data_IF_812002901826
#
_entry.id   IF_812002901826
#
_cell.length_a   1.000
_cell.length_b   1.000
_cell.length_c   1.000
_cell.angle_alpha   90.00
_cell.angle_beta   90.00
_cell.angle_gamma   90.00
#
_symmetry.space_group_name_H-M   'P 1'
#
loop_
_entity.id
_entity.type
_entity.pdbx_description
1 polymer ?
#
# COMPACT_ATOMS: atom_id res chain seq x y z
N UNK A 1 -27.44 -26.67 -24.42
CA UNK A 1 -27.35 -26.44 -22.92
C UNK A 1 -26.03 -25.82 -22.81
N UNK A 2 -25.42 -25.16 -22.81
CA UNK A 2 -23.31 -25.14 -22.44
C UNK A 2 -23.06 -23.98 -21.94
N UNK A 3 -24.16 -23.01 -21.92
CA UNK A 3 -23.97 -21.18 -21.49
C UNK A 3 -23.83 -21.37 -20.09
N UNK A 4 -24.53 -22.84 -19.31
CA UNK A 4 -24.83 -22.33 -17.96
C UNK A 4 -23.96 -22.87 -17.01
N UNK A 5 -22.81 -24.34 -17.34
CA UNK A 5 -21.83 -24.38 -17.02
C UNK A 5 -20.62 -24.20 -16.83
N UNK A 6 -20.43 -23.13 -17.96
CA UNK A 6 -19.11 -22.44 -17.78
C UNK A 6 -19.42 -21.02 -16.57
N UNK A 7 -20.17 -20.50 -17.10
CA UNK A 7 -20.67 -18.78 -16.08
C UNK A 7 -20.80 -20.14 -14.25
N UNK A 8 -20.77 -20.92 -13.75
CA UNK A 8 -20.61 -21.86 -12.73
C UNK A 8 -19.35 -22.17 -12.48
N UNK A 9 -18.25 -22.46 -13.22
CA UNK A 9 -17.25 -23.12 -12.83
C UNK A 9 -16.41 -21.59 -12.82
N UNK A 10 -16.71 -20.63 -13.56
CA UNK A 10 -16.06 -19.33 -13.40
C UNK A 10 -16.06 -18.98 -11.92
N UNK A 11 -17.47 -18.50 -11.33
CA UNK A 11 -17.64 -18.68 -9.98
C UNK A 11 -17.25 -19.03 -9.36
N UNK A 12 -16.94 -20.26 -9.23
CA UNK A 12 -16.46 -21.39 -8.29
C UNK A 12 -14.94 -21.18 -8.30
N UNK A 13 -14.11 -21.01 -9.72
CA UNK A 13 -13.06 -20.51 -9.40
C UNK A 13 -12.71 -19.35 -8.92
N UNK A 14 -13.59 -18.11 -9.01
CA UNK A 14 -13.52 -16.76 -8.21
C UNK A 14 -13.61 -17.10 -6.88
N UNK A 15 -14.72 -18.08 -6.74
CA UNK A 15 -15.04 -17.83 -5.03
C UNK A 15 -13.45 -18.94 -4.46
N UNK A 16 -13.11 -19.76 -5.36
CA UNK A 16 -11.63 -20.15 -4.41
C UNK A 16 -10.44 -19.65 -3.90
N UNK A 17 -10.62 -18.75 -5.23
CA UNK A 17 -9.09 -17.56 -5.31
C UNK A 17 -9.41 -16.48 -4.37
N UNK A 18 -10.75 -16.42 -4.29
CA UNK A 18 -10.72 -14.60 -2.84
C UNK A 18 -10.92 -15.56 -1.49
N UNK A 19 -10.95 -16.81 -1.52
CA UNK A 19 -10.93 -17.50 -0.23
C UNK A 19 -9.25 -17.99 0.30
N UNK A 20 -8.95 -18.26 -1.36
CA UNK A 20 -7.46 -18.19 -1.09
C UNK A 20 -6.79 -17.03 -0.41
N UNK A 21 -7.08 -15.81 -1.24
CA UNK A 21 -6.70 -14.74 -0.98
C UNK A 21 -7.06 -14.31 0.79
N UNK A 22 -8.08 -14.31 1.38
CA UNK A 22 -8.39 -14.19 2.25
C UNK A 22 -7.68 -14.79 3.25
N UNK A 23 -7.48 -16.40 3.27
CA UNK A 23 -6.37 -17.56 3.95
C UNK A 23 -4.95 -16.51 3.90
N UNK A 24 -4.65 -16.49 3.12
CA UNK A 24 -3.00 -15.85 3.30
C UNK A 24 -3.06 -14.56 3.84
N UNK A 25 -4.10 -13.60 3.43
CA UNK A 25 -4.03 -12.02 4.59
C UNK A 25 -4.25 -12.89 6.09
N UNK A 26 -5.24 -13.75 6.54
CA UNK A 26 -5.10 -14.47 7.68
C UNK A 26 -3.60 -15.03 8.61
N UNK A 27 -3.18 -15.84 7.68
CA UNK A 27 -1.94 -16.15 7.53
C UNK A 27 -0.74 -14.95 7.70
N UNK A 28 -0.70 -14.32 6.90
CA UNK A 28 -0.05 -12.97 7.32
C UNK A 28 -0.07 -11.86 8.39
N UNK A 29 -1.16 -11.55 8.85
CA UNK A 29 -1.78 -11.47 9.97
C UNK A 29 -1.08 -12.18 11.56
N UNK A 30 -1.48 -13.03 11.25
CA UNK A 30 -0.59 -14.51 12.30
C UNK A 30 0.50 -14.19 12.39
N UNK A 31 1.67 -14.12 11.28
CA UNK A 31 3.18 -13.81 11.30
C UNK A 31 3.79 -12.43 11.61
N UNK A 32 2.76 -11.75 11.36
CA UNK A 32 2.66 -10.12 11.60
C UNK A 32 2.93 -10.11 13.12
N UNK A 33 1.67 -10.73 14.05
CA UNK A 33 1.46 -10.46 15.11
C UNK A 33 2.62 -11.69 16.14
N UNK A 34 3.41 -12.47 15.50
CA UNK A 34 4.06 -13.57 15.84
C UNK A 34 5.98 -12.48 15.41
N UNK A 35 5.14 -11.77 15.00
CA UNK A 35 7.23 -10.57 14.64
C UNK A 35 7.67 -11.23 13.14
N UNK A 36 7.20 -12.62 12.69
CA UNK A 36 7.76 -13.03 11.60
C UNK A 36 7.40 -11.71 10.22
N UNK A 37 8.54 -11.06 10.22
CA UNK A 37 8.09 -9.34 9.05
C UNK A 37 8.13 -10.50 7.97
N UNK A 38 9.20 -10.93 7.58
CA UNK A 38 9.61 -12.00 6.55
C UNK A 38 8.86 -13.00 5.62
N UNK A 39 7.90 -13.16 6.63
CA UNK A 39 7.02 -14.54 6.57
C UNK A 39 5.41 -13.82 6.54
N UNK A 40 5.36 -12.20 7.02
CA UNK A 40 3.80 -11.56 6.90
C UNK A 40 4.04 -11.30 5.46
N UNK A 41 4.54 -10.36 5.02
CA UNK A 41 4.91 -10.00 3.81
C UNK A 41 4.70 -11.06 1.86
N UNK A 42 5.56 -12.18 2.60
CA UNK A 42 5.11 -13.51 1.58
C UNK A 42 4.15 -13.83 1.87
N UNK A 43 2.93 -14.26 2.84
CA UNK A 43 1.77 -14.45 2.50
C UNK A 43 0.99 -13.43 2.44
N UNK A 44 1.16 -12.26 2.47
CA UNK A 44 0.67 -11.11 1.75
C UNK A 44 0.92 -10.66 0.45
N UNK A 45 1.36 -11.07 -0.15
CA UNK A 45 1.93 -11.13 -1.75
C UNK A 45 1.36 -12.58 -2.10
N UNK A 46 1.15 -13.42 -1.60
CA UNK A 46 0.25 -14.89 -2.24
C UNK A 46 -0.93 -14.50 -2.42
N UNK A 47 -1.43 -13.57 -1.56
CA UNK A 47 -2.96 -12.84 -1.11
C UNK A 47 -3.04 -12.12 -2.60
N UNK A 48 -2.04 -10.71 -2.98
CA UNK A 48 -2.01 -10.46 -4.15
C UNK A 48 -1.55 -11.51 -5.75
N UNK A 49 -1.12 -12.37 -5.23
CA UNK A 49 -0.93 -13.57 -6.62
C UNK A 49 -2.67 -14.28 -6.90
N UNK A 50 -3.35 -14.30 -5.69
CA UNK A 50 -4.65 -15.04 -6.01
C UNK A 50 -5.61 -13.76 -6.82
N UNK A 51 -5.33 -12.65 -6.70
CA UNK A 51 -6.39 -11.50 -7.30
C UNK A 51 -5.87 -11.22 -7.71
N UNK A 52 -5.02 -11.31 -8.99
CA UNK A 52 -3.75 -11.07 -10.12
C UNK A 52 -4.99 -10.54 -11.21
N UNK A 53 -5.70 -11.84 -11.28
CA UNK A 53 -6.75 -12.09 -12.84
C UNK A 53 -7.58 -10.76 -12.68
N UNK A 54 -7.63 -9.85 -11.22
CA UNK A 54 -8.98 -9.33 -11.18
C UNK A 54 -8.57 -8.09 -11.10
N UNK A 55 -7.72 -7.59 -10.62
CA UNK A 55 -6.95 -6.69 -10.90
C UNK A 55 -6.10 -5.78 -12.43
N UNK A 56 -6.41 -4.72 -12.42
CA UNK A 56 -6.33 -4.04 -13.64
C UNK A 56 -4.53 -3.61 -13.63
N UNK A 57 -4.23 -3.33 -14.82
CA UNK A 57 -2.40 -3.12 -14.43
C UNK A 57 -2.13 -2.01 -14.32
N UNK A 58 -3.44 -1.01 -14.75
CA UNK A 58 -2.91 0.80 -13.95
C UNK A 58 -2.44 0.58 -12.19
N UNK A 59 -2.65 -0.60 -11.62
CA UNK A 59 -2.91 -0.73 -10.31
C UNK A 59 -1.36 -1.76 -9.84
N UNK A 60 -1.03 -2.03 -10.93
CA UNK A 60 0.35 -3.33 -10.85
C UNK A 60 1.84 -2.84 -11.00
N UNK A 61 2.34 -1.44 -11.09
CA UNK A 61 3.93 -1.10 -11.24
C UNK A 61 3.92 -1.31 -9.93
N UNK A 62 4.19 -2.53 -9.51
CA UNK A 62 6.14 -2.77 -8.53
C UNK A 62 7.10 -3.31 -9.38
N UNK A 63 8.42 -2.92 -7.97
CA UNK A 63 9.23 -3.36 -8.86
C UNK A 63 9.80 -4.57 -8.29
N UNK A 64 8.89 -5.37 -8.38
CA UNK A 64 9.27 -6.50 -8.59
C UNK A 64 8.54 -7.36 -9.67
N UNK A 65 9.99 -7.47 -10.69
CA UNK A 65 9.69 -7.76 -11.52
C UNK A 65 9.28 -9.31 -11.75
N UNK A 66 9.63 -10.40 -11.24
CA UNK A 66 8.98 -11.58 -10.58
C UNK A 66 7.53 -12.07 -10.45
N UNK A 67 6.87 -11.14 -9.83
CA UNK A 67 5.31 -11.04 -9.80
C UNK A 67 4.78 -10.72 -10.65
N UNK A 68 5.27 -9.45 -11.66
CA UNK A 68 4.72 -8.77 -12.63
C UNK A 68 4.82 -9.92 -13.70
N UNK A 69 6.24 -10.72 -13.78
CA UNK A 69 6.48 -11.75 -14.72
C UNK A 69 5.09 -12.87 -14.70
N UNK A 70 5.05 -13.60 -13.71
CA UNK A 70 4.05 -14.59 -13.43
C UNK A 70 2.07 -14.39 -13.08
N UNK A 71 2.16 -12.93 -13.33
CA UNK A 71 0.66 -12.40 -13.13
C UNK A 71 0.64 -12.40 -14.44
N UNK A 72 1.17 -11.51 -15.62
CA UNK A 72 1.38 -11.63 -16.73
C UNK A 72 1.43 -12.49 -18.00
N UNK A 73 2.19 -13.67 -17.12
CA UNK A 73 1.86 -15.33 -17.92
C UNK A 73 0.28 -15.81 -17.75
N UNK A 74 -0.22 -15.07 -16.81
CA UNK A 74 -1.45 -15.85 -16.36
C UNK A 74 -2.85 -14.90 -17.07
N UNK A 75 -2.30 -13.92 -17.25
CA UNK A 75 -3.21 -12.98 -18.05
C UNK A 75 -3.89 -12.83 -19.03
N UNK A 76 -2.82 -13.54 -20.18
CA UNK A 76 -3.14 -13.87 -21.76
C UNK A 76 -4.52 -14.22 -22.00
N UNK A 77 -5.13 -14.63 -21.31
CA UNK A 77 -6.35 -15.57 -21.23
C UNK A 77 -7.55 -14.70 -20.53
N UNK A 78 -8.63 -13.73 -21.77
CA UNK A 78 -9.69 -13.07 -21.36
C UNK A 78 -10.36 -12.56 -19.72
N UNK A 79 -10.39 -11.48 -19.31
CA UNK A 79 -10.47 -11.00 -18.10
C UNK A 79 -12.08 -11.60 -18.27
N UNK A 80 -12.28 -12.12 -17.15
CA UNK A 80 -13.54 -12.01 -16.47
C UNK A 80 -14.07 -10.38 -16.48
N UNK A 81 -15.43 -10.33 -16.89
CA UNK A 81 -16.04 -9.19 -16.65
C UNK A 81 -16.59 -9.41 -15.37
N UNK A 82 -16.35 -8.91 -13.94
CA UNK A 82 -16.55 -8.55 -12.37
C UNK A 82 -17.64 -8.16 -12.59
N UNK A 83 -18.79 -8.39 -11.63
CA UNK A 83 -20.31 -7.46 -11.50
C UNK A 83 -19.41 -6.37 -10.49
N UNK A 84 -19.87 -5.20 -10.26
CA UNK A 84 -19.52 -4.21 -9.71
C UNK A 84 -18.98 -4.38 -8.19
N UNK A 85 -20.10 -5.01 -7.33
CA UNK A 85 -20.04 -5.80 -6.63
C UNK A 85 -18.63 -6.89 -5.72
N UNK A 86 -18.30 -7.60 -7.03
CA UNK A 86 -16.96 -8.78 -7.01
C UNK A 86 -16.30 -7.60 -7.16
N UNK A 87 -15.49 -6.34 -7.72
CA UNK A 87 -14.98 -5.86 -8.01
C UNK A 87 -14.59 -5.05 -6.76
N UNK A 88 -15.99 -4.53 -6.33
CA UNK A 88 -15.34 -4.11 -4.82
C UNK A 88 -14.76 -4.91 -3.84
N UNK A 89 -15.61 -6.05 -3.69
CA UNK A 89 -14.61 -6.61 -2.85
C UNK A 89 -13.31 -7.00 -3.14
N UNK A 90 -13.10 -7.45 -4.16
CA UNK A 90 -11.41 -7.75 -4.65
C UNK A 90 -10.67 -6.37 -4.15
N UNK A 91 -11.30 -5.41 -4.19
CA UNK A 91 -10.49 -4.42 -4.16
C UNK A 91 -10.33 -3.90 -2.66
N UNK A 92 -11.42 -4.45 -1.97
CA UNK A 92 -11.53 -3.82 -0.87
C UNK A 92 -9.85 -5.18 0.12
N UNK A 93 -10.29 -6.50 -0.48
CA UNK A 93 -8.84 -7.25 -0.18
C UNK A 93 -7.85 -6.82 -0.36
N UNK A 94 -7.76 -6.64 -1.45
CA UNK A 94 -6.22 -5.85 -2.47
C UNK A 94 -6.00 -4.62 -1.32
N UNK A 95 -6.17 -3.87 -1.39
CA UNK A 95 -6.77 -2.82 -0.17
C UNK A 95 -5.66 -2.68 1.06
N UNK A 96 -6.47 -3.87 1.53
CA UNK A 96 -6.31 -4.50 2.62
C UNK A 96 -4.69 -5.25 2.89
N UNK A 97 -4.30 -6.00 2.20
CA UNK A 97 -3.09 -6.78 1.41
C UNK A 97 -1.81 -5.43 1.76
N UNK A 98 -2.19 -4.61 0.27
CA UNK A 98 -1.49 -3.63 0.57
C UNK A 98 -1.05 -2.45 1.36
N UNK A 99 -1.95 -2.68 2.58
CA UNK A 99 -1.62 -1.68 3.55
C UNK A 99 -0.60 -2.45 4.75
N UNK A 100 -0.94 -3.77 5.02
CA UNK A 100 -0.39 -4.92 5.88
C UNK A 100 0.80 -4.89 4.99
N UNK A 101 1.28 -4.59 3.86
CA UNK A 101 2.55 -4.81 3.27
C UNK A 101 3.11 -3.23 3.32
N UNK A 102 2.74 -2.86 3.45
CA UNK A 102 3.24 -0.96 3.74
C UNK A 102 3.94 -1.08 5.16
N UNK A 103 2.97 -1.59 5.91
CA UNK A 103 3.25 -1.50 7.57
C UNK A 103 4.04 -2.37 7.78
N UNK A 104 4.06 -3.62 7.36
CA UNK A 104 5.59 -4.92 7.49
C UNK A 104 6.76 -4.24 7.11
N UNK A 105 7.10 -3.32 6.03
CA UNK A 105 8.22 -2.71 5.09
C UNK A 105 8.47 -1.64 5.74
N UNK A 106 7.54 -0.94 6.39
CA UNK A 106 7.84 0.44 7.57
C UNK A 106 8.91 -0.85 8.37
N UNK A 107 8.28 -1.53 9.09
CA UNK A 107 8.96 -2.41 10.27
C UNK A 107 10.04 -2.91 10.02
N UNK A 108 10.51 -3.30 8.34
CA UNK A 108 11.55 -3.71 8.58
C UNK A 108 12.66 -2.39 7.23
N UNK A 109 12.25 -0.88 7.91
CA UNK A 109 13.04 -0.33 7.31
C UNK A 109 13.11 -0.19 6.07
N UNK A 110 12.17 -0.64 5.01
CA UNK A 110 12.18 -0.86 3.65
C UNK A 110 11.49 0.48 3.03
N UNK A 111 11.73 1.55 3.23
CA UNK A 111 10.85 2.67 3.26
C UNK A 111 10.22 2.89 1.62
N UNK A 112 11.12 2.47 0.88
CA UNK A 112 10.65 2.21 -0.47
C UNK A 112 9.67 1.30 -0.49
N UNK A 113 9.73 0.73 -0.33
CA UNK A 113 8.67 -0.27 -0.74
C UNK A 113 7.36 -0.05 0.13
N UNK A 114 7.49 0.79 1.27
CA UNK A 114 6.41 0.88 1.83
C UNK A 114 5.67 2.40 1.51
N UNK A 115 5.96 3.22 0.41
CA UNK A 115 5.82 4.14 0.04
C UNK A 115 5.21 3.77 -1.41
N UNK A 116 6.07 2.82 -2.16
CA UNK A 116 5.64 2.44 -3.23
C UNK A 116 3.84 1.39 -2.76
N UNK A 117 3.69 0.43 -2.19
CA UNK A 117 2.60 0.12 -1.45
C UNK A 117 1.44 0.95 -1.25
N UNK A 118 1.95 1.74 -0.21
CA UNK A 118 0.83 2.98 0.33
C UNK A 118 0.52 3.59 -1.41
N UNK A 119 1.18 4.08 -2.01
CA UNK A 119 0.43 4.47 -3.27
C UNK A 119 -0.37 3.62 -3.97
N UNK A 120 0.14 2.42 -4.53
CA UNK A 120 -0.67 1.49 -5.00
C UNK A 120 -2.03 1.63 -4.42
N UNK A 121 -2.56 1.81 -2.76
CA UNK A 121 -3.86 1.92 -2.53
C UNK A 121 -4.05 3.21 -2.64
N UNK A 122 -3.26 4.33 -2.62
CA UNK A 122 -4.00 5.68 -2.94
C UNK A 122 -4.43 5.73 -4.51
N UNK A 123 -4.17 4.81 -5.38
CA UNK A 123 -4.07 4.79 -6.83
C UNK A 123 -5.40 4.05 -6.71
N UNK A 124 -6.15 3.72 -6.24
CA UNK A 124 -7.44 2.91 -6.41
C UNK A 124 -8.61 4.11 -6.41
N UNK A 125 -9.49 3.86 -7.45
CA UNK A 125 -10.48 4.76 -7.63
C UNK A 125 -11.57 4.76 -6.05
N UNK A 126 -11.97 5.57 -5.21
CA UNK A 126 -12.53 5.08 -3.78
C UNK A 126 -11.18 5.07 -2.99
N UNK A 127 -10.52 5.24 -2.80
CA UNK A 127 -9.91 4.51 -1.71
C UNK A 127 -8.22 6.10 -1.33
N UNK A 128 -8.66 7.28 -2.08
CA UNK A 128 -7.63 8.35 -2.48
C UNK A 128 -7.60 9.05 -0.90
N UNK A 129 -9.06 8.76 0.09
CA UNK A 129 -8.61 8.81 1.31
C UNK A 129 -8.26 7.96 2.31
N UNK A 130 -7.48 7.03 1.89
CA UNK A 130 -7.40 6.27 3.08
C UNK A 130 -6.32 6.39 4.00
N UNK A 131 -6.85 6.42 5.34
CA UNK A 131 -5.77 7.37 6.23
C UNK A 131 -4.66 6.66 6.88
N UNK A 132 -5.19 4.74 6.40
CA UNK A 132 -3.92 4.08 6.91
C UNK A 132 -2.51 4.29 5.84
N UNK A 133 -3.57 4.33 4.49
CA UNK A 133 -1.98 4.38 3.59
C UNK A 133 -1.30 5.83 3.59
N UNK A 134 -1.91 6.61 3.63
CA UNK A 134 -1.52 8.36 3.68
C UNK A 134 -0.23 8.27 4.74
N UNK A 135 -0.69 7.94 5.92
CA UNK A 135 -0.09 7.89 7.01
C UNK A 135 0.95 6.98 7.06
N UNK A 136 0.90 5.60 6.24
CA UNK A 136 1.93 4.96 6.45
C UNK A 136 3.34 5.26 4.83
N UNK A 137 2.64 6.07 3.99
CA UNK A 137 2.95 6.58 2.33
C UNK A 137 3.95 7.69 3.46
N UNK A 138 2.83 8.66 4.13
CA UNK A 138 4.16 9.72 4.60
C UNK A 138 5.64 9.49 5.50
N UNK A 139 5.19 8.89 6.73
CA UNK A 139 6.29 7.51 7.28
C UNK A 139 7.24 7.40 6.49
N UNK A 140 6.91 7.01 5.33
CA UNK A 140 8.01 6.62 4.25
C UNK A 140 8.98 7.29 3.74
N UNK A 141 8.42 8.45 3.10
CA UNK A 141 8.51 9.60 2.44
C UNK A 141 9.39 10.24 3.50
N UNK A 142 8.79 10.45 5.16
CA UNK A 142 9.97 10.89 5.94
C UNK A 142 11.42 10.49 6.18
N UNK A 143 11.07 9.13 6.12
CA UNK A 143 12.82 8.68 6.43
C UNK A 143 13.50 8.55 5.25
N UNK A 144 13.00 8.64 3.64
CA UNK A 144 13.74 8.45 2.42
C UNK A 144 14.26 10.57 2.60
N UNK A 145 13.65 11.18 3.42
CA UNK A 145 14.19 12.55 3.46
C UNK A 145 13.35 13.41 2.22
N UNK A 146 11.96 12.61 1.62
CA UNK A 146 10.90 13.73 1.07
C UNK A 146 9.89 14.20 2.08
N UNK A 147 10.26 15.51 3.08
CA UNK A 147 9.85 16.26 3.81
C UNK A 147 8.66 16.66 3.12
N UNK A 148 8.68 17.00 2.19
CA UNK A 148 7.59 17.88 1.46
C UNK A 148 6.59 16.97 0.83
N UNK A 149 6.77 15.70 -0.09
CA UNK A 149 5.84 14.89 0.06
C UNK A 149 5.17 14.34 1.27
N UNK A 150 5.97 14.67 2.33
CA UNK A 150 5.49 14.09 4.09
C UNK A 150 4.59 14.72 4.76
N UNK A 151 4.82 16.27 4.58
CA UNK A 151 3.40 17.25 4.86
C UNK A 151 2.93 17.24 3.77
N UNK A 152 2.36 17.12 2.24
CA UNK A 152 1.41 16.49 1.90
C UNK A 152 0.52 15.90 1.95
N UNK A 153 1.08 14.26 2.75
CA UNK A 153 -0.08 13.68 3.41
C UNK A 153 -0.59 13.97 4.46
N UNK A 154 0.39 14.44 5.53
CA UNK A 154 0.05 15.00 6.76
C UNK A 154 -1.11 15.58 6.93
N UNK A 155 -0.99 16.67 6.19
CA UNK A 155 -1.62 18.09 5.35
C UNK A 155 -3.12 17.39 4.96
N UNK A 156 -3.23 16.51 4.20
CA UNK A 156 -4.63 15.85 3.86
C UNK A 156 -5.28 14.62 4.85
N UNK A 157 -4.22 14.17 5.76
CA UNK A 157 -5.03 12.97 7.46
C UNK A 157 -5.28 14.18 8.09
N UNK A 158 -4.96 15.56 8.43
CA UNK A 158 -5.70 16.87 9.38
C UNK A 158 -7.18 17.15 8.30
N UNK A 159 -6.85 17.52 7.58
CA UNK A 159 -8.06 18.08 6.32
C UNK A 159 -9.27 16.78 6.69
N UNK A 160 -8.54 15.89 6.15
CA UNK A 160 -9.97 14.65 6.24
C UNK A 160 -10.69 14.52 7.61
N UNK A 161 -9.88 14.21 8.62
CA UNK A 161 -10.19 14.42 10.08
C UNK A 161 -10.53 15.63 10.76
N UNK A 162 -10.57 17.00 10.15
CA UNK A 162 -11.19 18.05 10.22
C UNK A 162 -13.03 17.90 9.56
N UNK A 163 -12.73 16.91 8.23
CA UNK A 163 -14.23 16.93 7.86
C UNK A 163 -14.74 15.61 8.22
N UNK A 164 -14.36 14.55 8.60
CA UNK A 164 -15.09 13.62 9.61
C UNK A 164 -14.90 13.66 10.75
N UNK A 165 -15.66 13.92 11.34
CA UNK A 165 -15.72 13.51 13.10
C UNK A 165 -14.89 12.63 13.78
N UNK A 166 -14.00 11.69 13.15
CA UNK A 166 -13.02 11.09 13.52
C UNK A 166 -11.99 11.60 13.67
N UNK A 167 -11.62 11.68 14.90
CA UNK A 167 -10.13 12.58 15.55
C UNK A 167 -9.06 12.13 14.67
N UNK A 168 -7.69 12.66 14.40
CA UNK A 168 -6.95 12.52 14.07
C UNK A 168 -5.96 11.62 14.55
N UNK A 169 -5.18 10.76 14.30
CA UNK A 169 -4.48 9.41 14.57
C UNK A 169 -2.80 10.10 15.68
N UNK A 170 -2.42 9.82 16.47
CA UNK A 170 -1.81 10.32 17.50
C UNK A 170 -0.28 10.23 16.55
N UNK A 171 0.08 9.34 16.09
CA UNK A 171 1.07 8.84 14.83
C UNK A 171 1.08 10.38 13.99
N UNK A 172 0.20 10.88 13.61
CA UNK A 172 0.24 11.91 12.86
C UNK A 172 1.50 13.04 13.67
N UNK A 173 0.90 13.66 14.99
CA UNK A 173 1.76 14.80 15.85
C UNK A 173 2.90 14.02 16.00
N UNK A 174 3.19 13.37 16.54
CA UNK A 174 4.71 12.26 15.96
C UNK A 174 5.65 12.59 14.98
N UNK A 175 4.38 12.21 13.41
CA UNK A 175 5.88 12.75 12.23
C UNK A 175 5.17 14.38 12.24
N UNK A 176 4.26 14.90 12.42
CA UNK A 176 5.28 15.91 12.47
C UNK A 176 6.19 16.48 13.02
N UNK A 177 6.01 16.37 14.45
CA UNK A 177 7.71 16.82 15.11
C UNK A 177 8.56 15.76 14.58
N UNK A 178 9.05 14.95 14.22
CA UNK A 178 9.62 14.12 13.29
C UNK A 178 10.26 15.31 11.97
N UNK A 179 9.39 15.50 11.04
CA UNK A 179 9.54 16.18 10.06
C UNK A 179 9.80 17.30 10.22
N UNK A 180 9.47 17.99 11.46
CA UNK A 180 10.10 19.84 11.73
C UNK A 180 11.20 19.58 12.05
N UNK A 181 11.82 18.72 12.97
CA UNK A 181 12.73 18.62 13.11
C UNK A 181 13.82 18.25 12.30
N UNK A 182 13.49 17.27 11.24
CA UNK A 182 14.37 16.74 10.14
C UNK A 182 14.91 18.32 8.97
N UNK A 183 13.53 19.22 8.90
CA UNK A 183 13.98 20.51 8.34
C UNK A 183 14.74 21.20 8.73
N UNK A 184 14.54 21.52 10.17
CA UNK A 184 15.53 22.19 10.92
C UNK A 184 17.02 22.04 10.81
N UNK A 185 17.32 20.64 11.22
CA UNK A 185 18.22 20.12 10.61
C UNK A 185 19.71 20.05 9.86
N UNK A 186 18.27 20.06 8.74
CA UNK A 186 19.02 20.41 7.12
C UNK A 186 18.80 21.91 6.83
N UNK A 187 18.31 22.73 7.10
CA UNK A 187 18.28 23.98 6.98
C UNK A 187 19.71 24.59 7.78
N UNK A 188 19.94 24.04 9.05
CA UNK A 188 21.25 24.33 10.07
C UNK A 188 22.33 23.98 8.95
N UNK A 189 22.70 22.75 8.75
CA UNK A 189 23.63 22.75 7.82
C UNK A 189 23.68 23.26 6.50
N UNK A 190 22.77 23.50 5.60
CA UNK A 190 22.56 24.35 4.85
C UNK A 190 23.61 26.20 5.08
N UNK A 191 22.74 26.20 6.32
CA UNK A 191 23.08 27.92 6.52
C UNK A 191 25.25 27.62 7.37
N UNK A 192 25.03 26.14 7.66
CA UNK A 192 26.86 26.11 8.30
C UNK A 192 27.74 26.10 6.90
N UNK A 193 27.30 25.07 5.54
CA UNK A 193 27.65 25.00 4.52
C UNK A 193 27.99 26.86 3.79
N UNK A 194 26.99 27.26 3.64
CA UNK A 194 26.95 28.85 3.03
C UNK A 194 27.87 29.71 3.62
N UNK A 195 27.97 29.29 5.11
CA UNK A 195 28.91 30.32 5.57
C UNK A 195 30.37 29.92 5.77
N UNK A 196 30.64 28.96 5.33
CA UNK A 196 32.05 28.35 4.92
C UNK A 196 32.42 28.45 3.86
N UNK A 197 31.46 28.77 2.70
CA UNK A 197 31.66 29.06 1.59
C UNK A 197 32.10 31.01 1.30
N UNK A 198 31.70 31.97 2.16
CA UNK A 198 31.60 33.21 2.03
C UNK A 198 32.48 33.38 3.33
N UNK A 199 33.67 32.78 3.82
CA UNK A 199 34.34 32.89 4.58
C UNK A 199 36.07 32.78 4.32
N UNK A 200 36.25 31.76 2.98
CA UNK A 200 37.10 32.33 2.17
C UNK A 200 37.48 33.07 1.48
#
# INVERSE_FOLDING_TARGET
MEGNTKASQHDLAFNERLKGAYAAKEDGTTALNAGKLREAIFYYKKGCMYLGEYISITQRRCSDAFVDMLVDRQNVHTRPSLSAERLKEVNNLYVALRNNMAHVSLKMDRYSDAVEFATMVLSISGYEKNTKALLRRAKGLAYMGDLEGAEKDLNSLECYAAEGSTGVDPMVGDLRRFVAKKRRDDDRKDQEMCRKMFKS
#
